data_IF_366456053286
#
_entry.id   IF_366456053286
#
_cell.length_a   1.000
_cell.length_b   1.000
_cell.length_c   1.000
_cell.angle_alpha   90.00
_cell.angle_beta   90.00
_cell.angle_gamma   90.00
#
_symmetry.space_group_name_H-M   'P 1'
#
loop_
_entity.id
_entity.type
_entity.pdbx_description
1 polymer ?
#
# COMPACT_ATOMS: atom_id res chain seq x y z
N UNK A 1 20.64 2.75 -14.58
CA UNK A 1 19.59 1.96 -15.53
C UNK A 1 18.30 1.92 -14.80
N UNK A 2 17.07 2.36 -15.09
CA UNK A 2 15.84 2.01 -14.57
C UNK A 2 15.58 0.78 -15.26
N UNK A 3 15.33 -0.42 -14.31
CA UNK A 3 14.93 -1.96 -15.17
C UNK A 3 13.35 -1.34 -15.71
N UNK A 4 13.18 -1.72 -16.80
CA UNK A 4 11.59 -1.18 -17.41
C UNK A 4 10.75 -2.48 -16.86
N UNK A 5 9.74 -1.76 -16.44
CA UNK A 5 8.39 -2.52 -15.91
C UNK A 5 7.93 -3.58 -16.72
N UNK A 6 8.33 -4.89 -16.34
CA UNK A 6 7.62 -5.66 -16.88
C UNK A 6 6.32 -6.39 -16.58
N UNK A 7 5.58 -6.06 -17.65
CA UNK A 7 4.12 -6.16 -16.89
C UNK A 7 3.63 -7.64 -18.32
N UNK A 8 3.04 -8.41 -17.71
CA UNK A 8 2.21 -9.71 -18.68
C UNK A 8 1.03 -9.62 -18.27
N UNK A 9 0.03 -8.84 -19.71
CA UNK A 9 -1.35 -8.66 -19.49
C UNK A 9 -2.05 -9.39 -20.51
N UNK A 10 -3.12 -10.48 -20.36
CA UNK A 10 -3.69 -11.58 -21.36
C UNK A 10 -4.92 -10.64 -21.01
N UNK A 11 -5.56 -10.36 -22.60
CA UNK A 11 -6.78 -9.56 -22.57
C UNK A 11 -7.79 -10.52 -23.03
N UNK A 12 -8.65 -11.58 -22.86
CA UNK A 12 -9.78 -12.38 -23.26
C UNK A 12 -11.12 -11.85 -23.52
N UNK A 13 -11.15 -11.01 -25.06
CA UNK A 13 -12.63 -10.86 -25.28
C UNK A 13 -13.44 -11.76 -26.11
N UNK A 14 -14.63 -12.31 -25.51
CA UNK A 14 -15.22 -13.00 -25.94
C UNK A 14 -16.75 -12.96 -25.99
N UNK A 15 -17.82 -13.22 -26.91
CA UNK A 15 -18.95 -13.40 -27.09
C UNK A 15 -20.03 -14.80 -26.91
N UNK A 16 -19.99 -15.23 -25.77
CA UNK A 16 -20.79 -16.36 -25.96
C UNK A 16 -22.56 -15.57 -25.94
N UNK A 17 -23.23 -16.50 -27.07
CA UNK A 17 -24.37 -16.12 -27.67
C UNK A 17 -24.72 -14.86 -27.61
N UNK A 18 -25.71 -13.77 -26.72
CA UNK A 18 -25.67 -12.60 -26.06
C UNK A 18 -24.96 -12.08 -24.84
N UNK A 19 -23.84 -12.61 -24.54
CA UNK A 19 -23.35 -12.41 -23.32
C UNK A 19 -21.85 -11.93 -23.96
N UNK A 20 -21.71 -10.77 -24.06
CA UNK A 20 -20.51 -10.20 -24.21
C UNK A 20 -19.19 -9.81 -22.80
N UNK A 21 -18.09 -10.56 -22.79
CA UNK A 21 -17.76 -10.62 -21.65
C UNK A 21 -15.84 -10.05 -22.23
N UNK A 22 -15.09 -9.89 -20.90
CA UNK A 22 -14.48 -9.09 -21.00
C UNK A 22 -12.98 -10.41 -19.50
N UNK A 23 -12.37 -10.82 -19.87
CA UNK A 23 -11.49 -11.41 -18.45
C UNK A 23 -9.51 -10.18 -19.00
N UNK A 24 -9.45 -10.20 -17.33
CA UNK A 24 -7.95 -9.36 -17.82
C UNK A 24 -7.09 -10.00 -16.49
N UNK A 25 -6.37 -10.56 -16.94
CA UNK A 25 -5.18 -10.72 -15.63
C UNK A 25 -3.43 -10.17 -16.13
N UNK A 26 -3.03 -9.77 -15.31
CA UNK A 26 -2.10 -8.41 -15.07
C UNK A 26 -0.73 -9.18 -13.79
N UNK A 27 0.64 -9.26 -14.44
CA UNK A 27 1.62 -8.92 -13.35
C UNK A 27 2.08 -7.88 -13.84
N UNK A 28 2.91 -7.54 -12.35
CA UNK A 28 3.77 -6.30 -12.83
C UNK A 28 4.69 -6.33 -11.28
N UNK A 29 5.97 -6.30 -12.30
CA UNK A 29 7.48 -6.92 -11.25
C UNK A 29 8.21 -5.47 -11.26
N UNK A 30 8.47 -4.75 -10.33
CA UNK A 30 9.29 -3.37 -10.23
C UNK A 30 10.94 -3.60 -8.90
N UNK A 31 11.40 -3.14 -9.63
CA UNK A 31 12.86 -3.09 -8.89
C UNK A 31 13.33 -1.26 -8.70
N UNK A 32 13.36 -0.72 -7.28
CA UNK A 32 13.63 0.66 -7.09
C UNK A 32 15.18 0.87 -7.69
N UNK A 33 15.10 1.81 -7.76
CA UNK A 33 16.78 2.49 -8.07
C UNK A 33 17.60 2.28 -6.48
N UNK A 34 16.53 2.23 -5.30
CA UNK A 34 17.68 1.97 -4.21
C UNK A 34 17.61 0.63 -4.16
N UNK A 35 18.47 0.40 -3.37
CA UNK A 35 18.65 -1.45 -3.10
C UNK A 35 17.85 -1.72 -2.03
N UNK A 36 16.75 -2.98 -1.96
CA UNK A 36 16.10 -3.06 -1.36
C UNK A 36 14.48 -2.74 -1.37
N UNK A 37 14.45 -1.71 -2.70
CA UNK A 37 13.30 -1.72 -2.99
C UNK A 37 12.88 -2.66 -3.88
N UNK A 38 11.40 -3.11 -3.85
CA UNK A 38 10.89 -4.74 -4.64
C UNK A 38 9.26 -4.00 -4.60
N UNK A 39 8.81 -4.42 -5.89
CA UNK A 39 7.19 -4.19 -5.90
C UNK A 39 6.90 -5.01 -7.33
N UNK A 40 5.69 -5.96 -6.31
CA UNK A 40 4.95 -6.45 -7.00
C UNK A 40 3.77 -6.57 -7.09
N UNK A 41 2.87 -7.26 -7.71
CA UNK A 41 1.41 -6.68 -8.10
C UNK A 41 0.48 -7.32 -9.27
N UNK A 42 -0.35 -8.35 -8.83
CA UNK A 42 -1.37 -9.13 -9.37
C UNK A 42 -2.75 -8.59 -9.68
N UNK A 43 -3.09 -8.45 -10.59
CA UNK A 43 -4.46 -8.04 -11.28
C UNK A 43 -5.19 -9.04 -11.62
N UNK A 44 -6.56 -9.28 -11.43
CA UNK A 44 -7.46 -9.88 -12.23
C UNK A 44 -8.79 -8.70 -12.59
N UNK A 45 -9.13 -9.18 -13.53
CA UNK A 45 -10.32 -8.14 -13.74
C UNK A 45 -11.54 -9.20 -14.43
N UNK A 46 -13.04 -8.69 -14.63
CA UNK A 46 -13.91 -9.23 -15.01
C UNK A 46 -14.67 -8.07 -15.82
N UNK A 47 -15.58 -8.03 -16.62
CA UNK A 47 -16.62 -7.21 -17.53
C UNK A 47 -17.32 -7.74 -17.75
N UNK A 48 -18.68 -7.31 -17.60
CA UNK A 48 -20.08 -8.39 -18.53
C UNK A 48 -21.01 -7.09 -18.89
N UNK A 49 -21.19 -7.32 -19.99
CA UNK A 49 -22.66 -6.27 -20.41
C UNK A 49 -23.49 -6.68 -21.27
N UNK A 50 -24.36 -7.89 -20.57
CA UNK A 50 -25.46 -8.13 -20.95
C UNK A 50 -26.71 -7.95 -21.50
N UNK A 51 -27.39 -7.83 -22.70
CA UNK A 51 -28.66 -7.31 -22.54
C UNK A 51 -29.51 -8.44 -22.30
N UNK A 52 -31.07 -7.99 -21.57
CA UNK A 52 -31.73 -9.04 -20.97
C UNK A 52 -33.63 -8.50 -21.70
N UNK A 53 -34.12 -9.40 -21.69
CA UNK A 53 -35.84 -9.05 -22.00
C UNK A 53 -36.14 -7.72 -23.39
N UNK A 54 -35.05 -8.70 -24.51
CA UNK A 54 -35.65 -7.91 -25.44
C UNK A 54 -34.86 -6.28 -25.59
N UNK A 55 -33.78 -6.38 -25.49
CA UNK A 55 -32.92 -4.67 -25.50
C UNK A 55 -33.70 -4.15 -24.02
N UNK A 56 -34.56 -4.83 -23.22
CA UNK A 56 -34.77 -3.27 -22.13
C UNK A 56 -33.93 -3.34 -20.75
N UNK A 57 -33.41 -4.29 -20.53
CA UNK A 57 -32.59 -4.52 -19.46
C UNK A 57 -31.03 -4.52 -19.86
N UNK A 58 -30.15 -3.39 -19.68
CA UNK A 58 -28.83 -3.59 -20.03
C UNK A 58 -28.21 -3.59 -18.57
N UNK A 59 -27.19 -4.54 -18.44
CA UNK A 59 -26.43 -4.82 -17.60
C UNK A 59 -24.64 -4.51 -17.85
N UNK A 60 -24.11 -3.78 -16.78
CA UNK A 60 -23.40 -3.20 -17.14
C UNK A 60 -22.65 -4.02 -15.60
N UNK A 61 -22.05 -5.03 -15.68
CA UNK A 61 -20.80 -5.64 -14.35
C UNK A 61 -19.22 -5.53 -14.74
N UNK A 62 -19.11 -4.80 -13.52
CA UNK A 62 -17.10 -4.60 -13.73
C UNK A 62 -16.90 -4.85 -12.17
N UNK A 63 -15.99 -5.64 -12.28
CA UNK A 63 -15.28 -6.02 -10.72
C UNK A 63 -13.10 -6.55 -11.13
N UNK A 64 -12.96 -5.77 -10.23
CA UNK A 64 -11.05 -5.93 -10.39
C UNK A 64 -10.61 -5.82 -8.87
N UNK A 65 -9.82 -7.41 -8.51
CA UNK A 65 -9.03 -7.28 -7.84
C UNK A 65 -7.86 -7.07 -7.81
N UNK A 66 -7.32 -6.51 -6.93
CA UNK A 66 -5.64 -6.54 -7.02
C UNK A 66 -5.01 -6.49 -5.30
N UNK A 67 -3.80 -7.98 -5.70
CA UNK A 67 -2.95 -7.95 -4.77
C UNK A 67 -1.22 -7.51 -4.75
N UNK A 68 -0.99 -6.71 -3.77
CA UNK A 68 0.56 -6.44 -4.06
C UNK A 68 1.35 -6.37 -3.02
N UNK A 69 2.41 -6.90 -2.95
CA UNK A 69 3.63 -6.91 -2.28
C UNK A 69 4.62 -5.75 -2.75
N UNK A 70 5.23 -4.84 -1.29
CA UNK A 70 5.89 -4.24 -1.54
C UNK A 70 7.08 -4.28 -0.66
N UNK A 71 8.17 -3.66 -0.69
CA UNK A 71 9.76 -3.80 -0.10
C UNK A 71 9.98 -2.42 0.17
N UNK A 72 9.72 -1.42 0.87
CA UNK A 72 10.52 -0.28 1.28
C UNK A 72 11.57 -0.17 1.15
N UNK A 73 13.13 0.54 0.24
CA UNK A 73 14.11 0.87 1.10
C UNK A 73 13.99 2.55 1.97
N UNK A 74 14.55 2.47 2.55
CA UNK A 74 14.82 3.82 3.72
C UNK A 74 15.39 5.24 2.51
N UNK A 75 14.43 5.95 2.28
CA UNK A 75 14.96 7.04 1.58
C UNK A 75 16.02 8.04 2.18
N UNK A 76 16.00 7.70 3.37
CA UNK A 76 17.32 8.40 3.85
C UNK A 76 18.73 8.35 3.74
N UNK A 77 18.96 7.16 2.75
CA UNK A 77 20.39 6.48 2.04
C UNK A 77 20.51 7.16 1.01
N UNK A 78 19.77 8.40 0.73
CA UNK A 78 20.23 9.10 -0.78
C UNK A 78 20.94 10.41 -0.30
N UNK A 79 19.75 11.11 0.89
CA UNK A 79 20.94 12.35 1.62
C UNK A 79 22.00 11.83 2.27
N UNK A 80 22.36 10.85 3.38
CA UNK A 80 23.23 10.60 4.06
C UNK A 80 24.38 9.67 2.80
N UNK A 81 24.10 9.16 1.32
CA UNK A 81 25.03 9.29 0.27
C UNK A 81 26.21 10.51 -0.46
N UNK A 82 24.90 11.51 0.00
CA UNK A 82 25.29 12.76 -0.47
C UNK A 82 26.43 13.59 0.33
N UNK A 83 26.14 13.42 1.33
CA UNK A 83 26.82 13.82 2.25
C UNK A 83 28.47 13.12 3.42
N UNK A 84 28.29 12.05 3.01
CA UNK A 84 29.44 10.39 3.44
C UNK A 84 30.28 11.34 2.73
N UNK A 85 31.88 11.20 3.86
CA UNK A 85 33.00 11.36 3.48
C UNK A 85 33.06 10.09 2.44
N UNK A 86 33.09 9.87 0.85
CA UNK A 86 33.96 8.90 0.39
C UNK A 86 35.16 8.58 0.49
N UNK A 87 36.03 9.02 1.39
CA UNK A 87 37.18 7.79 1.77
C UNK A 87 37.00 7.03 3.01
N UNK A 88 36.16 7.28 3.16
CA UNK A 88 35.42 6.39 4.78
C UNK A 88 35.19 5.09 4.01
N UNK A 89 35.20 4.05 4.95
CA UNK A 89 34.73 2.38 4.63
C UNK A 89 32.92 2.53 4.39
N UNK A 90 32.49 1.39 4.23
CA UNK A 90 31.28 1.26 4.32
C UNK A 90 31.33 0.31 5.76
N UNK A 91 32.09 -0.62 5.55
CA UNK A 91 32.43 -1.49 6.61
C UNK A 91 33.95 -1.04 7.52
N UNK A 92 33.95 -1.48 8.72
CA UNK A 92 35.09 -1.83 9.45
C UNK A 92 34.93 -2.99 10.29
N UNK A 93 36.05 -3.70 10.14
CA UNK A 93 36.01 -5.20 11.15
C UNK A 93 36.75 -5.22 12.14
N UNK A 94 36.40 -4.84 13.28
CA UNK A 94 36.79 -4.62 14.19
C UNK A 94 35.54 -4.77 15.68
N UNK A 95 35.84 -5.25 16.78
CA UNK A 95 35.30 -5.87 17.92
C UNK A 95 34.21 -3.80 18.37
N UNK A 96 34.52 -3.18 18.44
CA UNK A 96 34.02 -1.67 18.37
C UNK A 96 32.84 -1.54 17.02
N UNK A 97 32.69 -1.63 15.96
CA UNK A 97 32.13 -2.14 15.19
C UNK A 97 31.00 -2.86 14.89
N UNK A 98 31.75 -4.13 15.17
CA UNK A 98 30.86 -5.09 14.93
C UNK A 98 29.94 -5.13 15.95
N UNK A 99 29.95 -5.08 17.02
CA UNK A 99 29.28 -4.87 18.56
C UNK A 99 28.21 -4.16 18.45
N UNK A 100 28.39 -3.03 18.25
CA UNK A 100 27.76 -1.49 18.17
C UNK A 100 26.91 -0.92 16.93
N UNK A 101 27.57 -1.63 15.47
CA UNK A 101 26.64 -1.02 14.25
C UNK A 101 27.05 -2.04 13.31
N UNK A 102 27.05 -3.18 13.54
CA UNK A 102 26.74 -4.44 12.99
C UNK A 102 27.84 -4.67 11.66
N UNK A 103 29.51 -3.96 12.35
CA UNK A 103 30.67 -3.62 11.54
C UNK A 103 30.14 -2.28 10.37
N UNK A 104 29.11 -1.90 10.49
CA UNK A 104 29.04 -0.66 9.48
C UNK A 104 29.90 0.77 10.11
N UNK A 105 30.78 1.85 9.42
CA UNK A 105 30.95 2.55 9.65
C UNK A 105 30.57 3.81 10.39
N UNK A 106 30.60 4.10 11.59
CA UNK A 106 29.56 5.24 11.88
C UNK A 106 30.67 6.31 12.24
N UNK A 107 30.14 7.95 12.83
CA UNK A 107 30.94 8.85 13.49
C UNK A 107 31.01 8.69 14.36
N UNK A 108 31.52 7.72 15.04
CA UNK A 108 31.58 8.01 16.91
C UNK A 108 32.61 7.27 17.04
N UNK A 109 33.02 7.73 18.71
CA UNK A 109 34.36 7.56 19.46
C UNK A 109 33.62 7.02 20.64
N UNK A 110 34.52 5.94 21.28
CA UNK A 110 34.40 5.27 22.54
C UNK A 110 34.60 6.58 23.67
N UNK A 111 33.46 6.32 24.64
CA UNK A 111 33.16 7.27 25.40
C UNK A 111 33.37 6.01 26.70
N UNK A 112 34.03 6.73 27.86
CA UNK A 112 33.79 6.05 29.39
C UNK A 112 32.55 6.62 29.68
N UNK A 113 31.46 5.03 29.71
CA UNK A 113 30.29 5.67 31.16
C UNK A 113 30.57 4.67 31.78
N UNK A 114 31.19 4.08 32.55
CA UNK A 114 31.47 3.07 33.63
C UNK A 114 31.00 2.11 32.86
N UNK A 115 30.18 1.04 33.73
CA UNK A 115 29.72 0.02 33.18
C UNK A 115 28.73 -0.51 32.44
N UNK A 116 28.17 0.56 32.17
CA UNK A 116 27.23 1.15 30.75
C UNK A 116 27.67 0.59 29.77
N UNK A 117 26.81 -0.55 29.06
CA UNK A 117 26.70 -1.23 27.45
C UNK A 117 27.23 -0.12 26.51
N UNK A 118 26.67 0.88 26.91
CA UNK A 118 26.30 2.24 25.77
C UNK A 118 27.82 2.91 26.37
N UNK A 119 29.17 2.55 25.73
CA UNK A 119 30.60 2.94 25.78
C UNK A 119 30.81 3.94 24.38
N UNK A 120 29.85 4.24 23.76
CA UNK A 120 30.45 5.19 22.49
C UNK A 120 29.39 6.25 22.65
N UNK A 121 30.33 7.70 22.37
CA UNK A 121 29.19 9.02 21.46
C UNK A 121 29.07 8.95 20.12
N UNK A 122 28.37 9.40 19.45
CA UNK A 122 27.68 9.12 18.49
C UNK A 122 27.74 10.83 18.22
N UNK A 123 28.52 11.48 17.07
CA UNK A 123 28.36 12.46 16.51
C UNK A 123 27.05 13.00 15.54
N UNK A 124 26.38 13.68 16.57
CA UNK A 124 25.09 13.84 16.17
C UNK A 124 25.07 15.27 14.84
N UNK A 125 26.22 15.48 14.13
CA UNK A 125 26.25 16.46 13.20
C UNK A 125 27.05 15.70 12.07
N UNK A 126 27.01 14.71 12.79
CA UNK A 126 27.71 13.88 11.20
C UNK A 126 26.31 13.11 10.53
N UNK A 127 26.44 12.77 9.35
CA UNK A 127 25.54 11.76 8.47
C UNK A 127 25.80 10.55 8.98
N UNK A 128 24.85 9.50 8.69
CA UNK A 128 24.87 8.48 9.12
C UNK A 128 25.31 7.50 7.65
N UNK A 129 26.19 6.12 7.91
CA UNK A 129 26.45 5.47 6.68
C UNK A 129 25.04 5.09 5.98
N UNK A 130 25.13 5.43 4.65
CA UNK A 130 23.53 5.06 4.04
C UNK A 130 23.33 3.72 3.14
N UNK A 131 24.63 2.66 3.42
CA UNK A 131 24.39 0.96 3.79
C UNK A 131 23.66 0.20 4.73
N UNK A 132 24.09 0.94 5.86
CA UNK A 132 23.69 0.59 7.27
C UNK A 132 21.96 1.28 7.31
N UNK A 133 21.29 2.28 6.67
CA UNK A 133 19.97 2.86 6.84
C UNK A 133 19.35 1.56 5.69
N UNK A 134 19.90 1.34 4.52
CA UNK A 134 19.03 -0.07 3.85
C UNK A 134 19.49 -1.08 4.04
N UNK A 135 20.57 -1.73 4.83
CA UNK A 135 20.58 -3.06 5.23
C UNK A 135 20.27 -3.23 6.90
N UNK A 136 19.60 -2.15 7.81
CA UNK A 136 19.46 -2.53 8.96
C UNK A 136 17.95 -1.81 9.12
N UNK A 137 17.36 -1.91 7.43
CA UNK A 137 15.93 -1.40 7.83
C UNK A 137 14.90 -2.65 7.22
N UNK A 138 13.65 -2.59 7.50
CA UNK A 138 12.96 -3.44 6.40
C UNK A 138 11.58 -2.90 6.68
N UNK A 139 10.89 -2.11 5.79
CA UNK A 139 9.58 -1.91 5.76
C UNK A 139 8.83 -2.59 4.49
N UNK A 140 7.88 -3.32 4.60
CA UNK A 140 7.35 -4.65 3.96
C UNK A 140 5.60 -4.37 4.12
N UNK A 141 5.13 -3.90 2.77
CA UNK A 141 3.96 -3.92 2.36
C UNK A 141 3.10 -4.39 1.72
N UNK A 142 1.67 -5.30 2.38
CA UNK A 142 1.04 -5.78 1.35
C UNK A 142 -0.03 -5.10 1.08
N UNK A 143 -1.16 -5.39 -0.22
CA UNK A 143 -2.04 -4.67 0.11
C UNK A 143 -3.36 -5.57 -1.22
N UNK A 144 -4.44 -5.68 -0.58
CA UNK A 144 -5.45 -6.22 -1.18
C UNK A 144 -6.64 -5.03 -1.68
N UNK A 145 -7.10 -4.90 -2.63
CA UNK A 145 -7.87 -4.49 -3.25
C UNK A 145 -9.18 -4.86 -4.12
N UNK A 146 -10.90 -4.86 -3.90
CA UNK A 146 -11.47 -5.07 -4.78
C UNK A 146 -12.58 -3.93 -4.85
N UNK A 147 -12.31 -3.72 -6.20
CA UNK A 147 -13.36 -2.41 -6.82
C UNK A 147 -14.48 -3.25 -7.77
N UNK A 148 -15.39 -2.88 -7.80
CA UNK A 148 -16.76 -3.52 -9.05
C UNK A 148 -17.33 -2.30 -8.57
N UNK A 149 -18.22 -2.72 -9.64
CA UNK A 149 -19.80 -1.62 -9.59
C UNK A 149 -20.34 -2.73 -10.62
N UNK A 150 -21.71 -2.79 -10.81
CA UNK A 150 -23.27 -2.87 -11.40
C UNK A 150 -23.80 -1.58 -11.98
N UNK A 151 -23.95 -1.54 -12.52
CA UNK A 151 -25.16 -1.07 -13.37
C UNK A 151 -26.20 -1.46 -14.36
N UNK A 152 -27.42 -1.28 -13.81
CA UNK A 152 -28.43 -1.47 -14.71
C UNK A 152 -29.42 -0.43 -15.22
N UNK A 153 -29.69 -0.71 -16.39
CA UNK A 153 -30.56 0.56 -16.98
C UNK A 153 -31.72 -0.70 -17.76
N UNK A 154 -32.70 0.01 -17.70
CA UNK A 154 -34.10 -0.67 -17.95
C UNK A 154 -35.14 0.56 -18.22
N UNK A 155 -35.57 0.21 -19.52
CA UNK A 155 -36.14 0.96 -20.44
C UNK A 155 -38.28 0.47 -20.02
N UNK A 156 -38.69 1.51 -19.33
CA UNK A 156 -39.80 0.67 -18.84
C UNK A 156 -40.37 -0.64 -20.23
N UNK A 157 -41.23 -1.50 -20.09
CA UNK A 157 -42.31 -1.69 -21.24
C UNK A 157 -43.55 -0.89 -21.69
N UNK A 158 -43.83 -0.85 -22.97
CA UNK A 158 -44.74 0.01 -23.40
C UNK A 158 -44.89 1.73 -22.27
N UNK A 159 -43.62 2.08 -22.08
CA UNK A 159 -42.96 2.94 -21.91
C UNK A 159 -41.65 3.51 -21.90
N UNK A 160 -41.11 3.28 -23.13
CA UNK A 160 -39.49 3.07 -23.42
C UNK A 160 -39.04 4.41 -23.34
N UNK A 161 -39.79 5.40 -23.38
CA UNK A 161 -39.35 6.82 -22.90
C UNK A 161 -38.92 7.07 -22.13
N UNK A 162 -39.37 6.15 -20.62
CA UNK A 162 -38.76 5.89 -19.07
C UNK A 162 -37.91 5.25 -19.30
N UNK A 163 -36.47 5.89 -18.62
CA UNK A 163 -35.42 4.97 -18.12
C UNK A 163 -35.61 4.84 -16.23
N UNK A 164 -35.53 3.33 -16.31
CA UNK A 164 -34.60 3.64 -14.76
C UNK A 164 -33.37 2.97 -14.66
N UNK A 165 -32.60 3.98 -13.98
CA UNK A 165 -31.20 4.05 -14.00
C UNK A 165 -30.80 3.11 -12.75
N UNK A 166 -30.02 2.31 -12.52
CA UNK A 166 -29.25 2.02 -10.76
C UNK A 166 -27.74 1.49 -11.13
N UNK A 167 -27.16 2.18 -10.32
CA UNK A 167 -25.71 2.01 -10.12
C UNK A 167 -25.25 1.57 -9.08
N UNK A 168 -24.58 0.69 -8.52
CA UNK A 168 -24.12 0.22 -7.29
C UNK A 168 -22.75 0.06 -7.18
N UNK A 169 -21.78 0.60 -6.70
CA UNK A 169 -20.24 0.31 -6.08
C UNK A 169 -20.18 -0.02 -5.45
N UNK A 170 -18.68 -0.22 -5.19
CA UNK A 170 -17.60 -0.98 -4.00
C UNK A 170 -16.24 -0.85 -4.22
N UNK A 171 -15.76 -0.34 -2.97
CA UNK A 171 -13.90 -0.35 -3.26
C UNK A 171 -13.91 -0.70 -1.81
N UNK A 172 -13.09 -1.55 -2.14
CA UNK A 172 -12.68 -3.02 -0.56
C UNK A 172 -11.17 -2.25 -0.38
N UNK A 173 -10.30 -2.06 0.51
CA UNK A 173 -9.05 -2.11 0.18
C UNK A 173 -8.53 -2.86 1.98
N UNK A 174 -7.76 -3.13 1.87
CA UNK A 174 -7.16 -3.95 3.07
C UNK A 174 -5.27 -3.84 2.80
N UNK A 175 -4.70 -3.19 3.53
CA UNK A 175 -2.74 -2.78 3.51
C UNK A 175 -2.52 -3.02 5.23
N UNK A 176 -1.60 -4.01 4.79
CA UNK A 176 -0.59 -4.14 6.07
C UNK A 176 0.58 -3.75 5.62
N UNK A 177 1.37 -3.45 6.63
CA UNK A 177 3.08 -2.67 6.65
C UNK A 177 3.67 -3.19 8.24
N UNK A 178 4.43 -4.35 8.03
CA UNK A 178 5.85 -4.57 9.23
C UNK A 178 6.77 -3.99 8.74
N UNK A 179 7.02 -3.05 9.73
CA UNK A 179 8.21 -2.45 9.50
C UNK A 179 9.12 -3.33 10.98
N UNK A 180 10.30 -3.03 11.02
CA UNK A 180 11.31 -3.46 11.37
C UNK A 180 12.67 -2.95 11.39
N UNK A 181 13.50 -2.29 12.79
CA UNK A 181 14.67 -1.61 13.05
C UNK A 181 15.31 -2.81 13.22
N UNK A 182 16.43 -2.87 13.00
CA UNK A 182 18.00 -3.65 13.67
C UNK A 182 18.61 -2.90 14.78
N UNK A 183 18.91 -3.56 16.03
CA UNK A 183 19.94 -2.88 16.97
C UNK A 183 20.84 -2.18 16.53
N UNK A 184 21.48 -2.53 15.55
CA UNK A 184 22.28 -1.68 14.62
C UNK A 184 22.31 -0.45 13.65
N UNK A 185 20.49 -0.19 13.73
CA UNK A 185 20.47 0.84 12.72
C UNK A 185 20.44 2.29 13.73
N UNK A 186 21.45 3.11 13.46
CA UNK A 186 21.95 4.22 14.03
C UNK A 186 20.74 5.36 14.60
N UNK A 187 19.68 5.66 14.19
CA UNK A 187 18.26 6.30 14.16
C UNK A 187 17.68 5.43 14.91
N UNK A 188 17.72 4.61 15.96
CA UNK A 188 16.97 3.63 16.66
C UNK A 188 17.72 4.02 17.97
N UNK A 189 17.52 4.43 19.07
CA UNK A 189 17.89 4.84 19.93
C UNK A 189 18.03 3.25 21.06
N UNK A 190 17.06 1.91 20.81
CA UNK A 190 16.93 0.72 21.57
C UNK A 190 17.95 -0.04 20.70
N UNK A 191 17.99 -0.75 21.17
CA UNK A 191 18.61 -2.48 20.57
C UNK A 191 17.81 -2.87 19.47
N UNK A 192 16.74 -1.98 19.38
CA UNK A 192 15.53 -2.41 17.52
C UNK A 192 14.64 -2.29 17.94
N UNK A 193 13.51 -2.06 16.99
CA UNK A 193 12.04 -2.24 16.92
C UNK A 193 11.43 -2.90 16.04
N UNK A 194 10.28 -2.68 15.96
CA UNK A 194 9.62 -3.93 14.80
C UNK A 194 8.01 -3.02 15.53
N UNK A 195 7.21 -3.10 14.42
CA UNK A 195 5.73 -2.87 14.54
C UNK A 195 5.01 -3.17 13.23
N UNK A 196 3.81 -2.86 13.54
CA UNK A 196 2.84 -3.13 12.16
C UNK A 196 1.98 -2.27 12.32
N UNK A 197 1.35 -1.68 10.96
CA UNK A 197 -0.20 -1.19 10.88
C UNK A 197 -0.81 -1.69 10.06
N UNK A 198 -2.02 -1.45 9.75
CA UNK A 198 -3.27 -2.06 9.13
C UNK A 198 -3.76 -1.06 8.87
N UNK A 199 -4.53 -0.63 7.90
CA UNK A 199 -5.49 0.01 7.12
C UNK A 199 -6.96 -0.54 6.41
N UNK A 200 -7.69 -0.47 7.06
CA UNK A 200 -8.46 -0.81 6.51
C UNK A 200 -9.50 0.32 5.60
N UNK A 201 -10.61 -0.14 4.57
CA UNK A 201 -11.13 0.73 3.86
C UNK A 201 -12.29 0.24 3.17
N UNK A 202 -13.39 0.42 3.17
CA UNK A 202 -14.64 0.39 2.65
C UNK A 202 -15.55 1.08 2.32
N UNK A 203 -15.52 1.49 0.56
CA UNK A 203 -16.38 2.54 0.18
C UNK A 203 -17.76 2.13 -0.25
N UNK A 204 -18.26 2.54 0.03
CA UNK A 204 -20.17 1.69 -1.24
C UNK A 204 -20.59 2.91 -1.58
N UNK A 205 -21.32 3.02 -2.69
CA UNK A 205 -22.14 3.86 -3.59
C UNK A 205 -23.38 3.29 -3.93
N UNK A 206 -24.81 4.06 -3.99
CA UNK A 206 -25.30 3.61 -4.59
C UNK A 206 -26.78 4.98 -5.05
N UNK A 207 -26.46 4.67 -6.72
CA UNK A 207 -26.81 5.98 -7.77
C UNK A 207 -27.93 5.30 -8.13
N UNK A 208 -29.26 5.61 -8.23
CA UNK A 208 -30.92 5.51 -8.70
C UNK A 208 -31.28 6.97 -9.62
N UNK A 209 -31.94 6.63 -10.13
CA UNK A 209 -32.24 7.71 -10.96
C UNK A 209 -33.45 7.06 -12.14
N UNK A 210 -34.75 7.73 -12.56
CA UNK A 210 -35.39 8.15 -13.55
C UNK A 210 -35.18 9.19 -14.45
N UNK A 211 -35.33 8.36 -15.56
CA UNK A 211 -34.90 9.89 -16.96
C UNK A 211 -36.19 9.49 -17.90
N UNK A 212 -37.46 10.87 -17.85
CA UNK A 212 -38.26 11.01 -19.13
C UNK A 212 -37.81 10.88 -20.42
N UNK A 213 -37.83 10.65 -21.42
CA UNK A 213 -37.06 11.90 -22.60
C UNK A 213 -37.99 11.65 -23.58
N UNK A 214 -38.67 12.49 -24.21
CA UNK A 214 -40.06 12.66 -24.78
C UNK A 214 -39.23 13.65 -26.24
N UNK A 215 -39.68 13.17 -27.67
CA UNK A 215 -39.86 14.51 -28.57
C UNK A 215 -41.32 14.62 -29.17
N UNK A 216 -42.41 15.93 -28.60
CA UNK A 216 -43.12 16.29 -29.18
C UNK A 216 -43.28 16.94 -30.64
N UNK A 217 -43.57 16.01 -31.74
CA UNK A 217 -43.35 17.08 -32.77
C UNK A 217 -41.99 16.62 -33.15
N UNK A 218 -41.69 17.94 -33.99
CA UNK A 218 -40.16 18.14 -34.68
C UNK A 218 -39.42 18.96 -33.98
N UNK A 219 -39.77 20.31 -33.41
CA UNK A 219 -39.30 21.04 -32.43
C UNK A 219 -39.34 21.36 -30.75
N UNK A 220 -39.99 20.48 -30.31
CA UNK A 220 -40.00 20.03 -28.81
C UNK A 220 -39.74 18.86 -28.38
N UNK A 221 -38.71 18.97 -27.44
CA UNK A 221 -37.62 17.86 -26.64
C UNK A 221 -37.58 17.85 -25.20
N UNK A 222 -37.98 17.16 -24.85
CA UNK A 222 -38.34 17.11 -23.34
C UNK A 222 -37.53 16.34 -22.69
N UNK A 223 -36.83 16.46 -21.64
CA UNK A 223 -36.05 15.18 -20.67
C UNK A 223 -35.98 16.26 -19.24
N UNK A 224 -36.48 14.92 -18.24
CA UNK A 224 -36.56 15.25 -17.22
C UNK A 224 -35.54 13.86 -16.21
N UNK A 225 -35.00 14.49 -15.59
CA UNK A 225 -34.08 13.33 -14.54
C UNK A 225 -34.73 13.33 -12.81
N UNK A 226 -34.96 12.65 -12.51
CA UNK A 226 -35.09 12.44 -10.85
C UNK A 226 -34.20 11.37 -10.38
N UNK A 227 -33.71 11.83 -9.00
CA UNK A 227 -32.58 10.69 -8.75
C UNK A 227 -32.01 10.92 -7.17
N UNK A 228 -31.98 9.62 -6.35
CA UNK A 228 -31.07 9.44 -4.77
C UNK A 228 -30.05 9.01 -5.45
N UNK A 229 -28.66 9.46 -4.34
CA UNK A 229 -27.22 9.12 -4.67
C UNK A 229 -27.33 9.24 -3.28
N UNK A 230 -26.78 7.43 -2.70
CA UNK A 230 -26.09 7.55 -1.31
C UNK A 230 -24.45 6.60 -1.12
N UNK A 231 -23.84 7.45 -0.05
CA UNK A 231 -22.37 6.97 -0.13
C UNK A 231 -21.94 6.67 1.33
N UNK A 232 -21.05 5.66 1.73
CA UNK A 232 -20.61 4.87 2.72
C UNK A 232 -19.47 5.08 2.40
N UNK A 233 -18.66 5.88 3.34
CA UNK A 233 -17.27 5.95 3.62
C UNK A 233 -16.39 5.35 5.06
N UNK A 234 -15.60 4.27 4.70
CA UNK A 234 -15.30 4.06 6.35
C UNK A 234 -13.67 4.10 6.26
N UNK A 235 -13.02 4.29 7.00
CA UNK A 235 -11.89 4.04 6.92
C UNK A 235 -11.38 3.29 8.81
N UNK A 236 -10.84 2.41 8.53
CA UNK A 236 -9.96 1.65 9.96
C UNK A 236 -8.29 1.92 10.12
N UNK A 237 -7.88 2.41 11.40
CA UNK A 237 -6.17 1.79 11.32
C UNK A 237 -6.10 1.54 12.30
N UNK A 238 -5.40 0.40 12.92
CA UNK A 238 -4.54 -0.02 13.86
C UNK A 238 -3.37 -0.20 13.24
N UNK A 239 -2.57 0.00 14.75
CA UNK A 239 -0.82 0.12 14.77
C UNK A 239 -0.47 -0.23 15.68
N UNK A 240 0.70 -1.04 16.12
CA UNK A 240 1.57 -1.49 16.48
C UNK A 240 2.72 -1.27 16.74
N UNK A 241 3.31 -0.65 17.22
CA UNK A 241 4.89 -0.25 17.77
C UNK A 241 5.40 -0.70 19.02
N UNK A 242 6.58 -1.57 18.98
CA UNK A 242 7.51 -1.94 20.22
C UNK A 242 9.09 -1.30 20.17
N UNK A 243 9.52 -1.16 20.81
CA UNK A 243 10.89 -0.94 20.49
C UNK A 243 11.59 -2.21 21.73
N UNK A 244 12.81 -2.44 21.68
CA UNK A 244 13.94 -3.30 22.69
C UNK A 244 14.68 -2.31 23.36
N UNK A 245 14.51 -1.78 24.54
CA UNK A 245 14.99 -1.24 25.41
C UNK A 245 16.55 -1.27 25.38
N UNK A 246 17.49 -0.22 25.51
CA UNK A 246 18.83 -0.80 25.84
C UNK A 246 18.99 -0.89 27.65
N UNK A 247 17.69 -0.61 28.27
CA UNK A 247 17.54 -0.41 29.64
C UNK A 247 17.85 -1.33 30.95
N UNK A 248 18.27 -0.62 31.66
CA UNK A 248 18.81 -1.04 32.98
C UNK A 248 18.53 -2.86 33.30
N UNK A 249 17.93 -3.83 32.32
CA UNK A 249 18.31 -5.09 32.22
C UNK A 249 19.80 -5.48 31.66
N UNK A 250 20.79 -5.19 32.70
CA UNK A 250 21.69 -5.58 32.27
C UNK A 250 22.01 -6.81 31.98
N UNK A 251 21.33 -7.91 32.10
CA UNK A 251 21.40 -9.48 32.53
C UNK A 251 20.81 -9.73 30.81
N UNK A 252 20.17 -9.69 30.34
CA UNK A 252 19.34 -9.72 28.84
C UNK A 252 19.06 -8.17 28.02
N UNK A 253 20.21 -7.67 27.32
CA UNK A 253 20.23 -6.54 26.49
C UNK A 253 19.65 -6.65 25.14
N UNK A 254 18.74 -5.94 25.15
CA UNK A 254 17.71 -6.40 23.76
C UNK A 254 16.60 -7.29 23.81
N UNK A 255 15.93 -7.67 25.16
CA UNK A 255 14.44 -8.62 25.32
C UNK A 255 14.05 -7.22 24.98
N UNK A 256 12.86 -7.73 24.31
CA UNK A 256 11.86 -6.95 24.82
C UNK A 256 10.91 -6.49 26.15
N UNK A 257 10.99 -5.85 26.51
CA UNK A 257 10.48 -5.82 27.79
C UNK A 257 8.91 -5.65 27.54
N UNK A 258 8.18 -5.97 28.70
CA UNK A 258 7.22 -6.70 28.44
C UNK A 258 5.80 -6.04 27.76
N UNK A 259 5.51 -6.93 26.38
CA UNK A 259 4.38 -6.54 25.02
C UNK A 259 2.99 -5.28 26.22
N UNK A 260 3.23 -5.92 27.18
CA UNK A 260 2.33 -5.40 27.91
C UNK A 260 2.32 -3.60 28.47
N UNK A 261 3.32 -2.79 28.41
CA UNK A 261 4.28 -1.80 27.82
C UNK A 261 3.71 -1.33 26.59
N UNK A 262 3.20 -1.47 25.77
CA UNK A 262 3.65 -1.22 24.46
C UNK A 262 2.12 -0.39 24.14
N UNK A 263 1.87 0.84 23.55
CA UNK A 263 1.18 1.13 23.25
C UNK A 263 0.52 0.88 22.08
N UNK A 264 -1.00 -0.19 22.13
CA UNK A 264 -1.41 0.19 20.66
C UNK A 264 -2.74 1.51 20.41
N UNK A 265 -2.49 1.67 19.56
CA UNK A 265 -3.36 2.90 18.86
C UNK A 265 -4.40 2.61 17.87
N UNK A 266 -5.31 3.16 18.44
CA UNK A 266 -6.74 2.29 17.19
C UNK A 266 -7.45 3.84 16.59
#
# INVERSE_FOLDING_TARGET
>A
DVAPSRGLGDVYKRQYKNLPYRVSLGYTKQQGILKTSDFERYTASVSLNPTFLNDHLTVNFNAKGMYSNTTYANTSAIGAASEMDPTKPVMIDSEFYNKNFGGYFQYSSPVDRGDDEWKYSINSLSTRNPMAYLNTTSDKGKGKELTGNIELDYKIHGLEDLHLHVNAGMDLKSGKSDKYYSRYNYDNYYYGSQGWNTQDTYNLSLNMYAQYTKDFGKNHHFDVMGGYEWQHFHKETDYYYYGTYPDTNKEHPGEIKDPSENTLYK
#
